data_IF_046127840329
#
_entry.id   IF_046127840329
#
_cell.length_a   1.000
_cell.length_b   1.000
_cell.length_c   1.000
_cell.angle_alpha   90.00
_cell.angle_beta   90.00
_cell.angle_gamma   90.00
#
_symmetry.space_group_name_H-M   'P 1'
#
loop_
_entity.id
_entity.type
_entity.pdbx_description
1 polymer ?
#
# COMPACT_ATOMS: atom_id res chain seq x y z
N UNK A 1 16.65 -40.67 15.84
CA UNK A 1 15.62 -39.56 15.89
C UNK A 1 15.81 -38.59 16.27
N UNK A 2 17.03 -37.82 17.32
CA UNK A 2 17.06 -36.71 17.54
C UNK A 2 17.48 -35.35 16.55
N UNK A 3 17.98 -36.23 15.43
CA UNK A 3 18.78 -35.25 14.29
C UNK A 3 17.56 -34.94 13.10
N UNK A 4 16.22 -35.61 13.14
CA UNK A 4 15.52 -35.10 12.02
C UNK A 4 15.05 -34.10 12.63
N UNK A 5 14.67 -33.13 13.95
CA UNK A 5 14.04 -32.13 14.84
C UNK A 5 14.33 -31.06 14.14
N UNK A 6 16.14 -30.93 14.27
CA UNK A 6 16.94 -29.84 13.60
C UNK A 6 16.84 -29.18 12.13
N UNK A 7 16.58 -30.47 11.41
CA UNK A 7 16.20 -30.30 9.97
C UNK A 7 14.62 -29.28 9.45
N UNK A 8 13.36 -29.63 10.69
CA UNK A 8 12.75 -29.28 10.53
C UNK A 8 12.30 -27.59 10.71
N UNK A 9 13.49 -27.31 12.25
CA UNK A 9 13.28 -25.82 11.75
C UNK A 9 14.34 -25.03 11.43
N UNK A 10 15.25 -25.35 10.61
CA UNK A 10 15.83 -24.93 9.72
C UNK A 10 14.91 -24.40 8.29
N UNK A 11 13.59 -24.88 7.95
CA UNK A 11 12.81 -24.69 6.85
C UNK A 11 11.85 -23.63 7.46
N UNK A 12 11.76 -23.24 8.58
CA UNK A 12 11.34 -21.81 8.37
C UNK A 12 11.94 -20.39 7.96
N UNK A 13 12.23 -20.60 6.87
CA UNK A 13 12.66 -19.52 6.46
C UNK A 13 11.42 -19.10 6.39
N UNK A 14 11.55 -17.84 6.46
CA UNK A 14 11.07 -16.53 6.69
C UNK A 14 10.07 -16.79 5.53
N UNK A 15 9.07 -16.92 5.16
CA UNK A 15 8.28 -16.41 3.82
C UNK A 15 8.19 -15.18 4.30
N UNK A 16 8.85 -14.14 3.12
CA UNK A 16 8.97 -12.77 3.15
C UNK A 16 8.13 -12.35 2.43
N UNK A 17 6.62 -12.47 2.68
CA UNK A 17 5.83 -11.89 2.19
C UNK A 17 6.23 -11.03 0.96
N UNK A 18 6.09 -12.09 -0.46
CA UNK A 18 6.53 -10.96 -1.51
C UNK A 18 5.50 -10.26 -1.61
N UNK A 19 5.90 -8.93 -2.12
CA UNK A 19 4.98 -7.87 -1.99
C UNK A 19 4.18 -8.26 -3.40
N UNK A 20 2.63 -8.49 -3.39
CA UNK A 20 1.94 -8.25 -4.32
C UNK A 20 2.41 -7.71 -5.57
N UNK A 21 2.37 -8.73 -7.25
CA UNK A 21 2.72 -7.76 -8.23
C UNK A 21 1.72 -8.18 -9.20
N UNK A 22 1.43 -7.06 -10.39
CA UNK A 22 0.74 -7.04 -11.32
C UNK A 22 1.52 -7.97 -12.10
N UNK A 23 0.40 -8.09 -13.51
CA UNK A 23 0.95 -8.68 -14.80
C UNK A 23 1.81 -7.99 -15.47
N UNK A 24 2.52 -7.09 -15.15
CA UNK A 24 3.61 -6.34 -15.46
C UNK A 24 4.86 -6.07 -14.58
N UNK A 25 4.88 -7.00 -14.04
CA UNK A 25 5.35 -7.20 -12.65
C UNK A 25 5.68 -5.65 -11.48
N UNK A 26 4.66 -5.13 -11.33
CA UNK A 26 4.59 -3.91 -10.80
C UNK A 26 4.05 -4.01 -9.60
N UNK A 27 4.70 -3.54 -8.14
CA UNK A 27 3.65 -3.72 -6.84
C UNK A 27 1.75 -3.21 -7.11
N UNK A 28 1.72 -3.85 -7.01
CA UNK A 28 -0.12 -3.57 -6.60
C UNK A 28 -0.53 -4.39 -5.54
N UNK A 29 -1.70 -3.94 -4.62
CA UNK A 29 -2.22 -4.42 -4.29
C UNK A 29 -3.70 -4.63 -4.21
N UNK A 30 -4.26 -5.34 -5.35
CA UNK A 30 -5.88 -5.32 -6.30
C UNK A 30 -6.72 -6.31 -5.26
N UNK A 31 -7.45 -6.52 -4.73
CA UNK A 31 -8.74 -7.45 -3.89
C UNK A 31 -10.14 -7.07 -4.05
N UNK A 32 -10.66 -7.71 -4.90
CA UNK A 32 -12.70 -7.71 -5.08
C UNK A 32 -13.20 -8.28 -3.64
N UNK A 33 -14.09 -7.30 -3.28
CA UNK A 33 -14.41 -7.36 -1.82
C UNK A 33 -16.55 -7.59 -2.06
N UNK A 34 -16.90 -8.64 -1.57
CA UNK A 34 -18.21 -8.60 -1.38
C UNK A 34 -18.93 -7.85 -0.57
N UNK A 35 -19.84 -7.41 -0.53
CA UNK A 35 -20.58 -6.61 0.78
C UNK A 35 -21.99 -6.71 0.50
N UNK A 36 -22.57 -7.03 0.84
CA UNK A 36 -24.38 -7.11 0.88
C UNK A 36 -24.48 -5.88 1.24
N UNK A 37 -24.77 -4.42 0.59
CA UNK A 37 -24.91 -3.26 0.98
C UNK A 37 -25.48 -2.55 -0.90
N UNK A 38 -25.93 -1.66 -0.75
CA UNK A 38 -26.40 -0.75 -1.50
C UNK A 38 -25.18 -0.19 -2.17
N UNK A 39 -25.50 -0.10 -3.69
CA UNK A 39 -24.60 0.69 -3.94
C UNK A 39 -24.24 2.28 -3.76
N UNK A 40 -25.49 2.91 -3.72
CA UNK A 40 -25.64 3.99 -3.67
C UNK A 40 -24.52 4.56 -1.96
N UNK A 41 -24.69 3.85 -1.37
CA UNK A 41 -23.87 3.36 0.46
C UNK A 41 -22.53 3.40 0.08
N UNK A 42 -22.18 2.24 -0.70
CA UNK A 42 -20.85 2.23 -0.89
C UNK A 42 -19.99 3.02 -1.75
N UNK A 43 -20.88 3.83 -2.62
CA UNK A 43 -20.54 4.82 -3.59
C UNK A 43 -20.19 6.46 -2.48
N UNK A 44 -20.92 6.69 -1.47
CA UNK A 44 -20.87 7.56 -0.74
C UNK A 44 -19.57 6.84 0.09
N UNK A 45 -19.44 5.88 0.80
CA UNK A 45 -18.43 5.79 1.94
C UNK A 45 -16.97 5.69 0.75
N UNK A 46 -17.25 5.06 0.00
CA UNK A 46 -16.08 5.16 -0.68
C UNK A 46 -15.69 6.77 -1.10
N UNK A 47 -16.28 8.00 -1.59
CA UNK A 47 -16.42 8.74 -1.85
C UNK A 47 -15.39 10.01 -0.20
N UNK A 48 -16.22 9.44 0.68
CA UNK A 48 -15.81 9.81 2.22
C UNK A 48 -14.45 8.90 2.55
N UNK A 49 -13.99 8.23 2.29
CA UNK A 49 -12.71 7.51 2.79
C UNK A 49 -11.93 8.54 1.79
N UNK A 50 -11.61 8.85 0.76
CA UNK A 50 -10.69 9.75 0.05
C UNK A 50 -10.95 10.92 0.75
N UNK A 51 -11.63 11.80 1.85
CA UNK A 51 -11.79 12.41 2.48
C UNK A 51 -11.04 12.37 3.81
N UNK A 52 -10.73 11.50 4.44
CA UNK A 52 -10.06 11.41 5.51
C UNK A 52 -8.59 11.71 5.87
N UNK A 53 -8.81 12.78 6.55
CA UNK A 53 -7.42 13.60 6.52
C UNK A 53 -5.97 12.76 7.43
N UNK A 54 -5.97 11.77 8.12
CA UNK A 54 -4.87 11.06 8.06
C UNK A 54 -4.18 9.71 7.47
N UNK A 55 -4.79 9.09 6.35
CA UNK A 55 -4.61 8.09 6.12
C UNK A 55 -3.32 8.49 4.88
N UNK A 56 -3.64 8.98 3.44
CA UNK A 56 -2.87 9.64 2.35
C UNK A 56 -3.32 11.02 2.06
N UNK A 57 -1.76 11.59 2.00
CA UNK A 57 -1.56 13.05 1.62
C UNK A 57 -2.37 13.43 -0.19
N UNK A 58 -3.56 13.52 0.06
CA UNK A 58 -3.95 13.51 -1.47
C UNK A 58 -3.97 14.64 -2.05
N UNK A 59 -2.72 14.55 -3.20
CA UNK A 59 -2.31 15.03 -4.28
C UNK A 59 -3.74 15.78 -5.29
N UNK A 60 -4.51 14.62 -5.32
CA UNK A 60 -5.49 14.79 -6.53
C UNK A 60 -6.81 13.81 -6.02
N UNK A 61 -8.01 14.14 -6.12
CA UNK A 61 -9.07 12.76 -6.32
C UNK A 61 -9.89 13.40 -7.25
N UNK A 62 -10.47 11.99 -7.80
CA UNK A 62 -11.22 12.36 -9.07
C UNK A 62 -12.83 11.10 -8.81
N UNK A 63 -13.83 11.66 -9.16
CA UNK A 63 -14.77 10.80 -8.59
C UNK A 63 -15.54 10.35 -10.21
N UNK A 64 -15.51 9.76 -10.69
CA UNK A 64 -16.33 9.27 -12.04
C UNK A 64 -17.49 7.91 -11.77
N UNK A 65 -18.20 7.72 -11.33
CA UNK A 65 -19.79 7.15 -10.97
C UNK A 65 -19.33 5.92 -10.09
N UNK A 66 -18.95 5.03 -10.57
CA UNK A 66 -18.61 4.15 -9.74
C UNK A 66 -17.26 3.97 -9.41
N UNK A 67 -16.25 4.62 -9.97
CA UNK A 67 -15.09 4.09 -9.82
C UNK A 67 -14.36 5.93 -9.20
N UNK A 68 -13.82 5.70 -7.78
CA UNK A 68 -13.19 6.22 -7.24
C UNK A 68 -11.69 6.85 -7.18
N UNK A 69 -10.80 7.41 -7.61
CA UNK A 69 -9.43 7.79 -7.72
C UNK A 69 -8.78 8.72 -6.83
N UNK A 70 -7.84 8.22 -6.26
CA UNK A 70 -6.29 9.05 -5.42
C UNK A 70 -5.48 9.35 -5.81
N UNK A 71 -4.85 10.07 -6.22
CA UNK A 71 -2.97 10.34 -6.21
C UNK A 71 -2.90 10.89 -5.12
N UNK A 72 -1.72 10.29 -4.49
CA UNK A 72 -0.96 11.39 -2.98
C UNK A 72 -0.17 10.08 -2.63
N UNK A 73 0.17 11.01 -1.51
CA UNK A 73 1.72 10.41 -0.93
C UNK A 73 1.57 9.92 0.72
N UNK A 74 2.44 9.22 1.06
CA UNK A 74 2.95 8.55 2.43
C UNK A 74 3.95 9.29 2.77
N UNK A 75 4.09 9.55 4.00
CA UNK A 75 5.50 10.25 4.84
C UNK A 75 6.31 8.85 5.66
N UNK A 76 6.73 8.39 4.91
CA UNK A 76 7.82 7.26 5.58
C UNK A 76 8.95 7.62 6.27
N UNK A 77 9.01 7.45 7.56
CA UNK A 77 10.13 7.82 8.09
C UNK A 77 11.59 7.16 8.34
N UNK A 78 12.30 6.92 7.89
CA UNK A 78 13.38 6.28 7.79
C UNK A 78 14.57 6.87 8.83
N UNK A 79 15.20 5.83 9.66
CA UNK A 79 16.16 5.55 10.58
C UNK A 79 17.45 5.19 10.08
N UNK A 80 18.82 5.89 9.82
CA UNK A 80 20.10 5.63 8.96
C UNK A 80 20.75 5.83 10.06
N UNK A 81 21.44 4.80 10.74
CA UNK A 81 22.86 5.57 11.80
C UNK A 81 21.95 6.35 13.10
N UNK A 82 22.62 7.57 13.03
CA UNK A 82 22.45 8.15 14.19
C UNK A 82 21.05 9.21 13.87
N UNK A 83 21.13 9.54 12.24
CA UNK A 83 20.23 10.38 12.09
C UNK A 83 18.89 9.35 11.46
N UNK A 84 17.62 10.53 11.51
CA UNK A 84 16.18 9.91 10.90
C UNK A 84 15.70 11.34 9.44
N UNK A 85 15.65 10.55 8.64
CA UNK A 85 14.96 11.30 7.78
C UNK A 85 13.27 10.83 6.75
N UNK A 86 12.89 11.70 6.61
CA UNK A 86 11.65 11.39 6.21
C UNK A 86 11.15 10.96 4.14
N UNK A 87 11.04 10.02 3.95
CA UNK A 87 10.75 9.77 2.39
C UNK A 87 9.49 9.91 2.06
N UNK A 88 8.89 11.01 1.16
CA UNK A 88 7.44 10.55 0.43
C UNK A 88 7.62 9.68 -0.46
N UNK A 89 6.68 8.65 0.31
CA UNK A 89 5.97 7.67 -1.03
C UNK A 89 4.89 8.07 -1.90
N UNK A 90 4.76 8.33 -3.24
CA UNK A 90 3.97 8.35 -3.95
C UNK A 90 2.47 7.02 -4.10
N UNK A 91 1.60 7.30 -4.25
CA UNK A 91 0.85 5.98 -4.58
C UNK A 91 -0.61 6.50 -5.33
N UNK A 92 -1.36 5.67 -6.38
CA UNK A 92 -2.43 5.72 -6.61
C UNK A 92 -3.53 4.75 -6.02
N UNK A 93 -4.71 5.47 -5.47
CA UNK A 93 -5.76 4.07 -4.76
C UNK A 93 -6.64 4.55 -5.69
N UNK A 94 -7.58 3.44 -6.13
CA UNK A 94 -8.39 3.46 -6.67
C UNK A 94 -9.47 2.29 -6.22
N UNK A 95 -10.79 2.96 -5.69
CA UNK A 95 -11.84 2.25 -5.09
C UNK A 95 -13.25 2.15 -6.50
N UNK A 96 -13.47 1.12 -6.71
CA UNK A 96 -14.45 0.78 -7.47
C UNK A 96 -15.66 -0.15 -7.10
N UNK A 97 -16.81 0.59 -7.19
CA UNK A 97 -18.09 -0.18 -6.85
C UNK A 97 -18.50 -0.84 -7.68
N UNK A 98 -18.96 -2.18 -7.68
CA UNK A 98 -19.30 -2.92 -8.40
C UNK A 98 -21.06 -3.77 -7.71
N UNK A 99 -21.82 -4.31 -8.29
CA UNK A 99 -22.71 -4.72 -8.12
C UNK A 99 -22.66 -6.14 -6.65
N UNK A 100 -22.60 -5.83 -5.66
CA UNK A 100 -22.48 -6.26 -4.18
C UNK A 100 -21.65 -6.29 -3.71
N UNK A 101 -20.60 -5.06 -3.85
CA UNK A 101 -19.30 -5.10 -3.43
C UNK A 101 -18.77 -3.85 -4.48
N UNK A 102 -17.11 -4.11 -3.69
CA UNK A 102 -16.68 -2.81 -4.86
C UNK A 102 -14.54 -3.90 -4.88
N UNK A 103 -14.02 -3.35 -5.99
CA UNK A 103 -12.73 -3.63 -6.12
C UNK A 103 -11.98 -2.46 -5.68
N UNK A 104 -10.68 -2.66 -4.83
CA UNK A 104 -9.54 -1.53 -4.85
C UNK A 104 -8.64 -2.18 -5.51
N UNK A 105 -7.86 -1.14 -5.73
CA UNK A 105 -6.35 -1.47 -6.14
C UNK A 105 -5.31 -0.45 -5.78
N UNK A 106 -4.62 -0.47 -5.29
CA UNK A 106 -2.70 -0.06 -4.37
C UNK A 106 -2.29 -0.01 -5.22
N UNK A 107 -1.59 1.04 -6.55
CA UNK A 107 -0.61 1.13 -7.13
C UNK A 107 0.03 2.07 -7.37
N UNK A 108 1.05 1.84 -8.48
CA UNK A 108 2.35 3.09 -8.45
C UNK A 108 3.42 3.79 -7.54
N UNK A 109 3.61 3.00 -7.00
CA UNK A 109 4.64 3.24 -5.48
C UNK A 109 5.64 3.42 -5.95
N UNK A 110 5.89 4.90 -5.72
CA UNK A 110 7.37 5.77 -6.15
C UNK A 110 8.24 6.30 -5.07
N UNK A 111 8.81 6.04 -4.87
CA UNK A 111 9.55 6.95 -3.81
C UNK A 111 10.20 8.04 -4.00
N UNK A 112 10.24 9.58 -3.26
CA UNK A 112 10.61 10.25 -3.62
C UNK A 112 11.26 10.99 -2.28
N UNK A 113 12.72 11.28 -2.72
CA UNK A 113 13.59 11.64 -1.54
C UNK A 113 13.84 13.40 -2.00
N UNK A 114 13.08 13.86 -0.93
CA UNK A 114 13.26 15.37 -0.97
C UNK A 114 14.64 15.79 -0.46
N UNK A 115 15.01 16.27 -2.15
CA UNK A 115 16.38 16.78 -2.59
C UNK A 115 17.21 15.81 -3.28
N UNK A 116 16.87 14.92 -3.59
CA UNK A 116 17.30 14.05 -4.84
C UNK A 116 16.25 13.73 -6.24
N UNK A 117 17.30 13.63 -7.30
CA UNK A 117 17.14 14.25 -8.64
C UNK A 117 16.19 12.22 -9.00
N UNK A 118 15.92 11.73 -7.91
CA UNK A 118 15.63 10.33 -7.88
C UNK A 118 13.92 10.09 -7.19
N UNK A 119 12.72 10.39 -8.42
CA UNK A 119 11.79 9.29 -8.11
C UNK A 119 12.53 8.28 -8.82
N UNK A 120 12.24 6.79 -8.06
CA UNK A 120 11.98 5.58 -8.51
C UNK A 120 11.07 4.58 -8.10
N UNK A 121 10.59 3.35 -9.07
CA UNK A 121 9.64 2.58 -8.77
C UNK A 121 10.44 1.72 -7.49
N UNK A 122 9.47 1.54 -6.26
CA UNK A 122 9.60 0.61 -5.29
C UNK A 122 10.58 -1.00 -5.88
N UNK A 123 9.75 -1.02 -6.94
CA UNK A 123 10.41 -2.12 -7.94
C UNK A 123 11.96 -2.61 -8.27
N UNK A 124 12.43 -1.04 -8.08
CA UNK A 124 13.66 -0.99 -8.72
C UNK A 124 14.49 -0.15 -7.61
N UNK A 125 15.00 -0.82 -7.08
CA UNK A 125 16.29 -0.61 -5.80
C UNK A 125 17.50 0.35 -6.75
N UNK A 126 17.39 1.74 -6.72
CA UNK A 126 18.33 2.18 -7.67
C UNK A 126 20.36 1.96 -6.79
N UNK A 127 21.18 1.75 -7.83
CA UNK A 127 22.74 1.49 -7.34
C UNK A 127 23.18 2.72 -5.87
N UNK A 128 22.50 3.84 -6.03
CA UNK A 128 22.81 5.04 -5.31
C UNK A 128 21.89 5.16 -3.97
N UNK A 129 20.94 4.08 -3.52
CA UNK A 129 20.18 3.70 -2.67
C UNK A 129 20.92 2.63 -1.82
N UNK A 130 20.94 2.85 -0.62
CA UNK A 130 21.60 1.86 0.72
C UNK A 130 20.86 1.05 0.56
N UNK A 131 21.34 -0.41 0.89
CA UNK A 131 20.36 -1.49 1.13
C UNK A 131 19.68 -1.56 2.34
N UNK A 132 19.83 -0.80 3.12
CA UNK A 132 19.14 -0.85 4.48
C UNK A 132 18.54 0.20 4.53
N UNK A 133 18.54 1.20 3.66
CA UNK A 133 17.27 2.28 3.65
C UNK A 133 16.32 1.51 2.72
N UNK A 134 16.48 1.07 1.75
CA UNK A 134 15.53 0.34 0.61
C UNK A 134 14.90 -0.23 1.63
N UNK A 135 15.00 -1.83 2.22
CA UNK A 135 14.48 -2.78 3.09
C UNK A 135 13.55 -1.88 4.33
N UNK A 136 14.07 -0.84 4.32
CA UNK A 136 13.26 -0.38 5.36
C UNK A 136 11.90 0.47 4.92
N UNK A 137 12.23 1.23 3.51
CA UNK A 137 11.58 1.77 2.56
C UNK A 137 10.25 0.17 2.16
N UNK A 138 10.77 -0.20 1.64
CA UNK A 138 10.02 -1.64 1.25
C UNK A 138 8.74 -2.13 2.57
N UNK A 139 9.69 -2.29 3.99
CA UNK A 139 8.73 -3.00 4.57
C UNK A 139 8.16 -1.71 5.26
N UNK A 140 8.17 -0.74 5.76
CA UNK A 140 7.48 0.56 6.04
C UNK A 140 6.09 0.61 4.87
N UNK A 141 6.71 0.41 4.15
CA UNK A 141 5.53 1.10 3.04
C UNK A 141 4.57 -0.25 2.71
N UNK A 142 4.59 -1.69 2.76
CA UNK A 142 3.98 -3.02 3.29
C UNK A 142 3.21 -2.61 4.59
N UNK A 143 3.53 -2.28 5.84
CA UNK A 143 3.04 -1.91 6.62
C UNK A 143 1.51 -1.22 6.53
N UNK A 144 2.15 0.17 6.00
CA UNK A 144 1.21 1.47 6.02
C UNK A 144 0.31 0.92 5.51
N UNK A 145 0.76 0.61 3.84
CA UNK A 145 -0.62 0.01 2.78
C UNK A 145 -1.34 -0.72 3.35
N UNK A 146 -0.76 -2.02 4.30
CA UNK A 146 -1.44 -2.89 4.87
C UNK A 146 -2.79 -2.27 6.30
N UNK A 147 -1.97 -1.38 7.11
CA UNK A 147 -3.09 -0.39 7.48
C UNK A 147 -4.31 0.35 6.56
N UNK A 148 -4.00 0.66 6.01
CA UNK A 148 -4.87 1.59 4.79
C UNK A 148 -5.69 0.78 4.64
N UNK A 149 -5.05 -0.47 4.10
CA UNK A 149 -6.33 -1.89 3.50
C UNK A 149 -7.47 -1.68 4.62
N UNK A 150 -6.87 -2.59 5.40
CA UNK A 150 -7.77 -3.00 6.87
C UNK A 150 -8.78 -2.24 6.89
N UNK A 151 -8.36 -0.37 6.86
CA UNK A 151 -9.16 0.57 7.45
C UNK A 151 -9.98 0.62 5.84
N UNK A 152 -9.76 0.51 4.95
CA UNK A 152 -10.46 1.03 4.32
C UNK A 152 -11.60 -0.02 4.02
N UNK A 153 -11.26 -1.57 4.17
CA UNK A 153 -12.52 -2.53 4.27
C UNK A 153 -13.27 -2.41 5.51
N UNK A 154 -13.25 -1.94 6.89
CA UNK A 154 -13.76 -1.54 7.55
C UNK A 154 -14.28 -0.51 7.81
N UNK A 155 -13.94 0.73 7.06
CA UNK A 155 -14.46 1.68 6.42
C UNK A 155 -16.09 1.53 5.36
N UNK A 156 -15.52 0.61 4.58
CA UNK A 156 -16.50 0.16 3.65
C UNK A 156 -17.60 -0.66 4.15
N UNK A 157 -17.38 -1.67 5.29
CA UNK A 157 -18.33 -2.36 5.65
C UNK A 157 -19.26 -1.24 6.84
N UNK A 158 -18.72 -0.18 6.88
CA UNK A 158 -19.24 0.73 8.38
C UNK A 158 -19.41 0.46 9.42
N UNK A 159 -17.93 -0.04 9.93
CA UNK A 159 -17.43 -0.20 11.32
C UNK A 159 -16.84 0.88 11.62
N UNK A 160 -16.54 1.99 11.12
CA UNK A 160 -15.61 3.36 11.48
C UNK A 160 -16.82 4.52 11.12
#
# INVERSE_FOLDING_TARGET
MRSLLFILLIMSVDAEAQLPRNTLDQYEYAQEITLNAPDSLLKQRARNFFRQPFIIHWDSVAFVEAAHTGKGHIMMRINHWFSGFTVPIALTLEIEVKDNGYRYSIRHLEADKKNSIYLFPLEQKPEAVNSVVYEQLLQKTQRYIGSTISMLKRFMQGDL
#
